data_IF_359160025459
#
_entry.id   IF_359160025459
#
_cell.length_a   1.000
_cell.length_b   1.000
_cell.length_c   1.000
_cell.angle_alpha   90.00
_cell.angle_beta   90.00
_cell.angle_gamma   90.00
#
_symmetry.space_group_name_H-M   'P 1'
#
loop_
_entity.id
_entity.type
_entity.pdbx_description
1 polymer ?
#
# COMPACT_ATOMS: atom_id res chain seq x y z
N UNK A 1 34.80 33.97 26.02
CA UNK A 1 34.42 32.78 25.12
C UNK A 1 35.45 31.85 25.95
N UNK A 2 34.42 30.65 26.77
CA UNK A 2 35.20 29.44 26.77
C UNK A 2 34.53 28.35 25.91
N UNK A 3 35.40 27.38 25.83
CA UNK A 3 35.50 26.48 24.77
C UNK A 3 34.58 25.55 24.86
N UNK A 4 33.93 24.43 24.57
CA UNK A 4 33.10 23.39 24.44
C UNK A 4 33.92 21.93 24.08
N UNK A 5 34.71 21.48 25.75
CA UNK A 5 35.29 20.04 25.64
C UNK A 5 34.41 19.44 26.48
N UNK A 6 33.21 18.48 26.42
CA UNK A 6 32.87 17.70 26.92
C UNK A 6 31.82 16.79 26.98
N UNK A 7 31.18 16.51 25.44
CA UNK A 7 30.78 15.55 25.12
C UNK A 7 31.21 14.23 23.99
N UNK A 8 32.50 14.60 23.82
CA UNK A 8 33.42 13.27 22.84
C UNK A 8 33.13 11.91 23.37
N UNK A 9 32.82 12.18 24.96
CA UNK A 9 33.70 10.95 25.75
C UNK A 9 32.50 9.51 25.92
N UNK A 10 31.14 10.02 26.01
CA UNK A 10 30.26 8.85 25.84
C UNK A 10 29.97 7.72 24.89
N UNK A 11 29.63 8.70 23.54
CA UNK A 11 29.52 8.00 22.17
C UNK A 11 30.86 6.60 21.95
N UNK A 12 32.00 7.69 22.28
CA UNK A 12 33.09 6.60 22.31
C UNK A 12 33.48 5.54 23.27
N UNK A 13 32.59 5.55 24.71
CA UNK A 13 32.72 4.24 25.26
C UNK A 13 32.03 3.04 24.95
N UNK A 14 30.51 3.95 24.67
CA UNK A 14 29.40 3.46 23.84
C UNK A 14 29.75 2.03 23.05
N UNK A 15 30.54 2.83 21.87
CA UNK A 15 30.97 2.08 20.51
C UNK A 15 31.95 1.45 21.29
N UNK A 16 33.15 1.03 22.54
CA UNK A 16 33.99 0.15 22.40
C UNK A 16 33.32 -1.06 23.12
N UNK A 17 32.51 -0.49 24.02
CA UNK A 17 31.01 -1.43 24.75
C UNK A 17 30.67 -2.52 23.51
N UNK A 18 30.14 -2.00 22.30
CA UNK A 18 29.40 -2.58 21.62
C UNK A 18 30.41 -3.57 20.54
N UNK A 19 31.51 -2.88 20.46
CA UNK A 19 32.41 -3.70 19.82
C UNK A 19 32.92 -4.75 20.71
N UNK A 20 33.31 -4.60 21.77
CA UNK A 20 33.94 -5.80 22.56
C UNK A 20 32.62 -6.80 23.08
N UNK A 21 31.55 -6.33 23.13
CA UNK A 21 30.26 -7.45 22.82
C UNK A 21 30.03 -8.11 21.74
N UNK A 22 30.25 -7.38 20.53
CA UNK A 22 29.91 -8.40 19.03
C UNK A 22 31.69 -9.09 18.76
N UNK A 23 32.79 -8.58 19.54
CA UNK A 23 34.17 -9.40 19.49
C UNK A 23 34.07 -11.03 20.17
N UNK A 24 33.29 -10.54 21.44
CA UNK A 24 32.88 -11.96 21.89
C UNK A 24 31.77 -12.86 21.87
N UNK A 25 30.65 -11.72 21.29
CA UNK A 25 29.47 -13.05 21.18
C UNK A 25 28.96 -13.70 19.50
N UNK A 26 29.73 -12.74 18.58
CA UNK A 26 29.65 -13.05 17.30
C UNK A 26 30.88 -12.67 16.42
N UNK A 27 31.32 -14.15 16.43
CA UNK A 27 32.75 -13.77 15.51
C UNK A 27 32.63 -13.68 14.15
N UNK A 28 31.67 -14.31 13.73
CA UNK A 28 31.30 -13.60 12.17
C UNK A 28 31.22 -12.01 11.47
N UNK A 29 30.30 -11.73 13.01
CA UNK A 29 29.98 -10.22 12.28
C UNK A 29 31.24 -8.93 12.51
N UNK A 30 32.23 -9.65 13.77
CA UNK A 30 33.22 -9.18 13.94
C UNK A 30 34.24 -9.30 12.97
N UNK A 31 34.78 -10.22 11.94
CA UNK A 31 35.46 -10.61 11.04
C UNK A 31 35.02 -9.42 9.68
N UNK A 32 33.58 -9.40 9.50
CA UNK A 32 33.33 -8.15 8.90
C UNK A 32 33.14 -6.74 9.12
N UNK A 33 33.03 -7.04 10.12
CA UNK A 33 33.28 -5.50 10.77
C UNK A 33 35.22 -5.21 10.69
N UNK A 34 35.92 -6.05 11.21
CA UNK A 34 37.41 -5.75 10.73
C UNK A 34 37.46 -5.58 9.03
N UNK A 35 37.05 -6.63 8.60
CA UNK A 35 37.66 -6.31 7.23
C UNK A 35 37.28 -4.68 6.33
N UNK A 36 36.07 -4.06 7.23
CA UNK A 36 35.45 -2.79 6.74
C UNK A 36 36.35 -1.37 7.07
N UNK A 37 36.65 -1.66 8.26
CA UNK A 37 37.61 -0.66 8.64
C UNK A 37 39.23 -0.89 7.66
N UNK A 38 39.55 -1.55 7.54
CA UNK A 38 41.17 -1.74 6.29
C UNK A 38 40.88 -0.57 4.92
N UNK A 39 39.97 0.35 4.70
CA UNK A 39 39.95 0.89 3.55
C UNK A 39 40.04 2.52 4.10
N UNK A 40 40.89 2.93 4.97
CA UNK A 40 40.80 4.31 5.26
C UNK A 40 42.43 4.32 5.11
N UNK A 41 43.01 4.11 3.97
CA UNK A 41 44.20 5.00 3.39
C UNK A 41 44.63 4.74 1.89
N UNK A 42 44.59 6.38 1.48
CA UNK A 42 45.15 6.75 -0.07
C UNK A 42 43.60 7.07 -0.49
N UNK A 43 43.61 8.68 -0.44
CA UNK A 43 43.88 9.49 -1.41
C UNK A 43 44.24 9.15 -2.42
N UNK A 44 43.91 9.75 -3.93
CA UNK A 44 43.59 10.96 -4.06
C UNK A 44 42.52 11.97 -5.14
N UNK A 45 41.95 13.02 -4.90
CA UNK A 45 41.83 13.59 -5.74
C UNK A 45 41.67 13.59 -7.11
N UNK A 46 40.76 13.89 -8.29
CA UNK A 46 40.29 15.19 -8.61
C UNK A 46 38.85 15.31 -8.97
N UNK A 47 38.36 16.29 -8.66
CA UNK A 47 36.99 17.12 -8.82
C UNK A 47 36.89 17.34 -10.40
N UNK A 48 35.96 17.47 -11.51
CA UNK A 48 35.10 18.33 -12.22
C UNK A 48 33.92 18.15 -12.88
N UNK A 49 32.80 18.98 -13.21
CA UNK A 49 31.37 18.04 -13.63
C UNK A 49 31.54 18.93 -14.98
N UNK A 50 29.96 17.86 -15.35
CA UNK A 50 29.41 18.63 -16.64
C UNK A 50 28.56 17.73 -16.93
N UNK A 51 26.89 18.47 -16.89
CA UNK A 51 25.86 18.34 -17.63
C UNK A 51 25.66 18.74 -19.49
N UNK A 52 25.51 17.70 -19.95
CA UNK A 52 24.85 18.52 -21.16
C UNK A 52 24.93 17.30 -22.48
N UNK A 53 24.17 17.09 -22.93
CA UNK A 53 23.76 17.35 -24.15
C UNK A 53 24.08 15.53 -24.92
N UNK A 54 23.34 14.40 -25.05
CA UNK A 54 23.71 13.71 -26.33
C UNK A 54 22.43 12.67 -26.56
N UNK A 55 21.23 13.04 -26.67
CA UNK A 55 20.67 12.31 -27.94
C UNK A 55 20.88 12.28 -28.95
N UNK A 56 21.35 11.51 -30.03
CA UNK A 56 20.56 11.25 -31.20
C UNK A 56 21.40 10.12 -31.75
N UNK A 57 20.72 9.18 -32.42
CA UNK A 57 20.65 8.03 -33.38
C UNK A 57 21.24 6.16 -33.31
N UNK A 58 20.32 5.44 -33.77
CA UNK A 58 20.63 3.88 -33.56
C UNK A 58 21.55 4.07 -34.36
N UNK A 59 22.82 2.88 -33.97
CA UNK A 59 23.36 2.10 -35.00
C UNK A 59 23.12 0.47 -34.37
N UNK A 60 23.19 -0.57 -35.03
CA UNK A 60 22.96 -1.84 -34.76
C UNK A 60 24.15 -2.55 -33.97
N UNK A 61 24.18 -2.65 -33.20
CA UNK A 61 25.42 -4.06 -32.28
C UNK A 61 24.22 -5.21 -32.16
N UNK A 62 24.90 -6.34 -33.21
CA UNK A 62 25.12 -7.66 -33.33
C UNK A 62 24.40 -8.05 -32.20
N UNK A 63 23.55 -8.65 -32.21
CA UNK A 63 23.18 -10.30 -30.94
C UNK A 63 24.36 -10.86 -30.98
N UNK A 64 24.79 -10.94 -29.23
CA UNK A 64 25.52 -12.02 -28.76
C UNK A 64 24.67 -12.42 -27.51
N UNK A 65 24.55 -13.60 -27.34
CA UNK A 65 23.66 -14.84 -26.46
C UNK A 65 23.83 -14.24 -24.93
N UNK A 66 24.17 -13.37 -24.23
CA UNK A 66 24.45 -13.21 -22.84
C UNK A 66 23.45 -12.48 -21.83
N UNK A 67 22.59 -11.85 -22.67
CA UNK A 67 21.54 -11.00 -21.59
C UNK A 67 19.95 -11.50 -21.28
N UNK A 68 19.75 -12.71 -21.77
CA UNK A 68 18.41 -13.35 -21.91
C UNK A 68 17.83 -12.88 -20.52
N UNK A 69 18.26 -13.09 -19.46
CA UNK A 69 18.16 -13.14 -18.25
C UNK A 69 17.61 -12.14 -17.47
N UNK A 70 18.11 -11.07 -17.73
CA UNK A 70 18.25 -9.77 -17.57
C UNK A 70 17.47 -9.07 -18.00
N UNK A 71 16.61 -9.46 -18.93
CA UNK A 71 15.35 -8.61 -19.60
C UNK A 71 13.90 -9.12 -19.11
N UNK A 72 13.11 -8.22 -18.84
CA UNK A 72 11.86 -8.16 -18.47
C UNK A 72 10.83 -9.49 -19.31
N UNK A 73 11.20 -9.73 -20.21
CA UNK A 73 11.05 -10.48 -21.28
C UNK A 73 10.82 -11.85 -20.78
N UNK A 74 12.36 -12.14 -20.12
CA UNK A 74 12.45 -13.49 -19.55
C UNK A 74 11.63 -13.73 -17.92
N UNK A 75 10.95 -12.96 -17.85
CA UNK A 75 9.45 -13.33 -16.55
C UNK A 75 8.53 -12.83 -17.22
N UNK A 76 8.25 -12.69 -18.40
CA UNK A 76 6.64 -12.79 -19.28
C UNK A 76 6.42 -14.34 -19.27
N UNK A 77 5.73 -14.80 -18.92
CA UNK A 77 4.95 -16.28 -18.64
C UNK A 77 4.14 -15.90 -20.18
N UNK A 78 4.14 -16.98 -21.30
CA UNK A 78 3.68 -17.12 -23.08
C UNK A 78 1.87 -16.73 -22.44
N UNK A 79 1.42 -17.21 -21.65
CA UNK A 79 0.05 -16.76 -21.16
C UNK A 79 -0.36 -15.09 -20.98
N UNK A 80 0.72 -14.50 -19.91
CA UNK A 80 1.04 -13.49 -19.82
C UNK A 80 1.26 -12.35 -21.03
N UNK A 81 2.13 -12.83 -22.12
CA UNK A 81 2.75 -12.38 -23.38
C UNK A 81 1.91 -11.50 -23.80
N UNK A 82 0.47 -11.40 -23.97
CA UNK A 82 -0.21 -10.69 -25.19
C UNK A 82 -0.89 -9.52 -24.31
N UNK A 83 -0.73 -9.32 -22.84
CA UNK A 83 -0.59 -8.63 -22.35
C UNK A 83 0.26 -7.16 -21.89
N UNK A 84 1.28 -7.70 -22.16
CA UNK A 84 2.75 -6.90 -21.93
C UNK A 84 3.29 -6.75 -23.10
N UNK A 85 2.64 -7.43 -23.65
CA UNK A 85 3.73 -6.67 -25.61
C UNK A 85 2.47 -6.14 -25.97
N UNK A 86 2.21 -5.01 -25.66
CA UNK A 86 1.63 -3.54 -25.97
C UNK A 86 2.76 -2.73 -26.29
N UNK A 87 2.50 -1.68 -27.17
CA UNK A 87 3.41 -0.66 -27.41
C UNK A 87 4.00 0.00 -26.36
N UNK A 88 3.24 0.13 -24.86
CA UNK A 88 3.72 0.39 -23.80
C UNK A 88 4.94 -0.57 -22.84
N UNK A 89 4.86 -1.79 -23.41
CA UNK A 89 6.46 -2.19 -23.17
C UNK A 89 7.19 -1.79 -23.16
N UNK A 90 7.66 -0.45 -23.85
CA UNK A 90 8.63 0.42 -23.45
C UNK A 90 8.84 0.93 -22.12
N UNK A 91 7.84 0.94 -21.63
CA UNK A 91 7.61 1.86 -20.17
C UNK A 91 8.10 0.69 -19.19
N UNK A 92 7.82 -0.82 -19.33
CA UNK A 92 7.53 -1.57 -18.14
C UNK A 92 9.10 -1.83 -17.64
N UNK A 93 9.94 -1.60 -18.73
CA UNK A 93 11.54 -2.29 -18.83
C UNK A 93 12.28 -1.50 -18.03
N UNK A 94 12.14 -0.05 -18.18
CA UNK A 94 12.56 0.85 -17.14
C UNK A 94 11.97 0.91 -15.73
N UNK A 95 10.96 0.19 -15.29
CA UNK A 95 9.96 -0.27 -14.19
C UNK A 95 11.27 -1.54 -13.58
N UNK A 96 10.86 -2.29 -14.45
CA UNK A 96 11.66 -3.89 -14.24
C UNK A 96 13.07 -3.41 -13.84
N UNK A 97 13.79 -2.55 -14.19
CA UNK A 97 14.97 -2.40 -14.16
C UNK A 97 15.55 -2.02 -12.83
N UNK A 98 14.66 -0.54 -12.50
CA UNK A 98 14.18 0.26 -11.08
C UNK A 98 13.91 -0.95 -9.98
N UNK A 99 13.15 -1.63 -10.28
CA UNK A 99 12.31 -2.90 -8.83
C UNK A 99 13.71 -3.98 -8.90
N UNK A 100 14.96 -4.06 -9.82
CA UNK A 100 15.57 -4.83 -9.37
C UNK A 100 16.95 -4.63 -8.67
N UNK A 101 16.61 -2.89 -8.49
CA UNK A 101 17.85 -2.53 -7.70
C UNK A 101 17.13 -1.80 -6.59
N UNK A 102 15.63 -1.62 -6.34
CA UNK A 102 15.14 -1.00 -5.16
C UNK A 102 13.80 -1.30 -5.07
N UNK A 103 13.83 -1.40 -3.63
CA UNK A 103 12.49 -2.01 -2.74
C UNK A 103 11.26 -1.41 -3.41
N UNK A 104 10.09 -2.08 -3.99
CA UNK A 104 8.89 -1.18 -4.01
C UNK A 104 8.31 -1.13 -2.51
N UNK A 105 8.75 0.30 -1.23
CA UNK A 105 8.27 0.53 -0.55
C UNK A 105 7.90 2.13 -0.42
N UNK A 106 7.34 2.87 0.15
CA UNK A 106 7.33 4.37 0.26
C UNK A 106 8.87 4.74 1.08
N UNK A 107 9.31 4.07 1.47
CA UNK A 107 10.96 4.63 2.56
C UNK A 107 11.84 4.59 1.05
N UNK A 108 12.00 3.34 0.54
CA UNK A 108 13.23 3.12 -0.98
C UNK A 108 12.63 4.27 -1.77
N UNK A 109 11.28 4.36 -1.98
CA UNK A 109 11.07 5.29 -3.59
C UNK A 109 11.06 6.43 -3.41
N UNK A 110 10.63 6.53 -2.22
CA UNK A 110 10.84 8.40 -1.67
C UNK A 110 12.47 9.23 -1.66
N UNK A 111 13.48 7.78 -1.06
CA UNK A 111 14.30 8.60 -1.77
C UNK A 111 15.09 8.42 -2.85
N UNK A 112 14.24 7.87 -4.02
CA UNK A 112 14.62 8.42 -5.76
C UNK A 112 13.45 8.63 -6.20
N UNK A 113 12.59 9.81 -5.53
CA UNK A 113 11.87 10.39 -5.87
C UNK A 113 11.79 10.92 -7.18
N UNK A 114 12.70 11.45 -7.73
CA UNK A 114 13.01 12.08 -9.14
C UNK A 114 13.10 11.02 -10.31
N UNK A 115 13.74 10.10 -9.86
CA UNK A 115 13.66 9.19 -11.09
C UNK A 115 12.30 7.95 -11.29
N UNK A 116 11.69 7.61 -9.75
CA UNK A 116 10.31 7.58 -10.08
C UNK A 116 9.28 7.99 -10.66
N UNK A 117 9.45 9.54 -10.68
CA UNK A 117 8.04 10.47 -11.41
C UNK A 117 9.01 10.37 -12.70
N UNK A 118 10.16 10.15 -12.92
CA UNK A 118 10.74 10.04 -14.63
C UNK A 118 10.04 9.15 -15.37
N UNK A 119 9.58 7.81 -14.48
CA UNK A 119 9.25 6.16 -14.98
C UNK A 119 7.62 7.02 -15.90
N UNK A 120 6.87 7.19 -16.07
CA UNK A 120 6.15 7.76 -16.26
C UNK A 120 5.61 9.18 -16.96
N UNK A 121 6.98 10.32 -17.28
CA UNK A 121 7.04 11.38 -17.62
C UNK A 121 5.91 11.02 -19.34
N UNK A 122 6.26 10.20 -19.88
CA UNK A 122 5.65 9.93 -21.17
C UNK A 122 4.14 9.18 -21.56
N UNK A 123 3.70 9.07 -20.65
CA UNK A 123 2.55 8.19 -20.58
C UNK A 123 1.64 9.20 -20.23
N UNK A 124 0.57 8.61 -21.36
CA UNK A 124 -0.83 9.76 -21.39
C UNK A 124 -1.82 9.12 -20.58
N UNK A 125 -2.69 9.95 -20.82
CA UNK A 125 -3.90 9.65 -19.78
C UNK A 125 -4.71 8.66 -20.36
N UNK A 126 -5.01 8.15 -22.12
CA UNK A 126 -5.34 7.24 -22.51
C UNK A 126 -4.79 6.12 -22.34
N UNK A 127 -3.12 5.82 -22.35
CA UNK A 127 -2.69 4.65 -22.26
C UNK A 127 -3.03 4.19 -20.37
N UNK A 128 -3.14 5.16 -19.74
CA UNK A 128 -3.38 4.57 -18.31
C UNK A 128 -4.66 4.09 -18.30
N UNK A 129 -5.83 4.97 -18.93
CA UNK A 129 -7.19 4.36 -18.56
C UNK A 129 -7.33 3.02 -19.79
N UNK A 130 -6.88 3.12 -20.48
CA UNK A 130 -6.89 1.80 -21.80
C UNK A 130 -6.43 0.60 -21.68
N UNK A 131 -4.68 1.20 -20.82
CA UNK A 131 -3.94 -0.25 -20.72
C UNK A 131 -3.74 -0.32 -19.98
N UNK A 132 -2.89 0.35 -18.89
CA UNK A 132 -2.74 0.09 -17.82
C UNK A 132 -2.88 -0.10 -16.57
N UNK A 133 -4.09 0.47 -15.91
CA UNK A 133 -4.65 0.28 -15.38
C UNK A 133 -5.93 -1.13 -15.76
N UNK A 134 -6.21 -1.45 -16.53
CA UNK A 134 -7.21 -2.92 -16.70
C UNK A 134 -6.55 -4.07 -17.08
N UNK A 135 -4.78 -3.70 -17.56
CA UNK A 135 -3.61 -4.56 -17.45
C UNK A 135 -3.41 -4.93 -15.77
N UNK A 136 -3.11 -4.00 -15.32
CA UNK A 136 -2.91 -4.34 -13.63
C UNK A 136 -4.00 -5.10 -13.30
N UNK A 137 -5.03 -5.04 -13.35
CA UNK A 137 -6.25 -5.38 -12.61
C UNK A 137 -5.97 -6.92 -12.90
N UNK A 138 -6.04 -7.38 -14.31
CA UNK A 138 -5.95 -8.71 -14.69
C UNK A 138 -4.62 -9.55 -14.12
N UNK A 139 -3.43 -8.72 -14.02
CA UNK A 139 -2.53 -9.30 -13.72
C UNK A 139 -2.21 -9.23 -12.12
N UNK A 140 -2.97 -8.85 -11.41
CA UNK A 140 -2.71 -8.81 -9.53
C UNK A 140 -3.26 -10.57 -9.06
N UNK A 141 -4.80 -10.42 -10.27
CA UNK A 141 -4.94 -11.98 -9.55
C UNK A 141 -4.04 -13.11 -9.73
N UNK A 142 -3.17 -13.00 -10.42
CA UNK A 142 -2.24 -14.22 -10.78
C UNK A 142 -1.36 -14.45 -9.06
N UNK A 143 -1.21 -12.76 -8.94
CA UNK A 143 -0.58 -13.26 -6.95
C UNK A 143 -1.17 -13.91 -6.00
N UNK A 144 -2.51 -13.94 -6.18
CA UNK A 144 -3.21 -14.55 -5.18
C UNK A 144 -3.57 -16.00 -5.65
N UNK A 145 -2.93 -17.13 -6.69
CA UNK A 145 -2.65 -18.13 -6.83
C UNK A 145 -2.24 -18.44 -5.77
N UNK A 146 -2.71 -20.09 -5.30
CA UNK A 146 -2.23 -20.93 -4.59
C UNK A 146 -1.20 -22.08 -5.42
N UNK A 147 -0.31 -22.57 -5.24
CA UNK A 147 0.27 -23.74 -5.60
C UNK A 147 1.38 -22.91 -6.84
N UNK A 148 1.02 -21.78 -7.41
CA UNK A 148 2.75 -22.03 -8.37
C UNK A 148 3.95 -22.12 -7.77
N UNK A 149 5.04 -22.40 -8.28
CA UNK A 149 6.11 -22.33 -8.07
C UNK A 149 6.68 -20.88 -7.68
N UNK A 150 8.06 -21.54 -6.30
CA UNK A 150 7.95 -20.12 -6.06
C UNK A 150 8.65 -19.32 -6.81
N UNK A 151 9.64 -19.60 -7.97
CA UNK A 151 10.23 -18.91 -8.73
C UNK A 151 9.00 -17.88 -9.95
N UNK A 152 8.13 -18.87 -10.59
CA UNK A 152 6.78 -18.32 -10.67
C UNK A 152 6.31 -17.65 -10.18
N UNK A 153 6.14 -17.66 -8.91
CA UNK A 153 5.08 -16.53 -7.93
C UNK A 153 5.68 -15.53 -7.83
N UNK A 154 7.46 -15.24 -7.83
CA UNK A 154 8.33 -14.43 -7.76
C UNK A 154 8.47 -13.38 -8.87
N UNK A 155 8.58 -14.11 -9.98
CA UNK A 155 8.08 -13.36 -11.45
C UNK A 155 6.93 -12.49 -11.88
N UNK A 156 5.50 -13.06 -11.52
CA UNK A 156 4.90 -12.81 -11.36
C UNK A 156 4.52 -11.77 -10.53
N UNK A 157 4.60 -11.85 -9.26
CA UNK A 157 4.79 -10.56 -8.66
C UNK A 157 6.15 -9.36 -8.72
N UNK A 158 7.06 -9.49 -9.54
CA UNK A 158 8.20 -8.75 -10.00
C UNK A 158 6.90 -8.06 -10.93
N UNK A 159 6.61 -8.38 -12.13
CA UNK A 159 5.78 -8.00 -13.33
C UNK A 159 4.92 -7.25 -12.65
N UNK A 160 3.73 -7.55 -11.48
CA UNK A 160 2.69 -6.93 -11.09
C UNK A 160 3.20 -5.56 -10.60
N UNK A 161 4.66 -5.51 -9.56
CA UNK A 161 5.41 -4.54 -8.91
C UNK A 161 5.80 -3.43 -10.00
N UNK A 162 6.27 -3.74 -11.71
CA UNK A 162 6.44 -3.15 -12.87
C UNK A 162 4.69 -2.47 -12.74
N UNK A 163 3.93 -2.82 -12.97
CA UNK A 163 2.79 -2.20 -13.15
C UNK A 163 2.07 -0.96 -11.74
N UNK A 164 2.63 -1.26 -10.75
CA UNK A 164 2.12 -0.30 -9.81
C UNK A 164 3.39 0.84 -9.28
N UNK A 165 4.16 0.28 -9.76
CA UNK A 165 5.60 1.41 -9.65
C UNK A 165 5.23 2.45 -10.93
N UNK A 166 4.72 2.07 -12.22
CA UNK A 166 4.45 3.09 -13.24
C UNK A 166 2.67 3.96 -12.87
N UNK A 167 1.72 3.05 -12.01
CA UNK A 167 0.25 3.49 -11.53
C UNK A 167 0.84 4.81 -10.76
N UNK A 168 1.94 4.39 -9.78
CA UNK A 168 2.79 5.47 -8.44
C UNK A 168 2.65 6.45 -8.89
N UNK A 169 4.12 5.97 -10.11
CA UNK A 169 5.16 7.05 -10.85
C UNK A 169 3.49 8.15 -11.43
N UNK A 170 2.51 7.54 -12.41
CA UNK A 170 1.50 8.77 -12.69
C UNK A 170 0.68 9.53 -11.97
N UNK A 171 0.30 8.88 -10.67
CA UNK A 171 -0.87 8.97 -10.41
C UNK A 171 -0.50 10.52 -9.21
N UNK A 172 0.86 10.01 -8.74
CA UNK A 172 1.68 11.14 -7.76
C UNK A 172 1.85 12.29 -8.35
N UNK A 173 2.59 12.06 -9.78
CA UNK A 173 3.28 13.22 -10.23
C UNK A 173 2.86 13.95 -11.52
N UNK A 174 1.96 13.30 -12.08
CA UNK A 174 1.78 13.44 -13.50
C UNK A 174 0.05 13.75 -13.82
N UNK A 175 -0.50 12.93 -13.05
CA UNK A 175 -2.09 12.38 -13.30
C UNK A 175 -2.95 13.76 -12.83
N UNK A 176 -3.77 14.66 -12.49
CA UNK A 176 -4.48 15.82 -12.65
C UNK A 176 -5.17 14.95 -11.12
N UNK A 177 -5.31 16.16 -10.04
CA UNK A 177 -5.71 15.57 -8.77
C UNK A 177 -7.09 15.06 -8.58
N UNK A 178 -7.99 15.58 -9.57
CA UNK A 178 -9.69 15.47 -9.71
C UNK A 178 -9.86 14.59 -10.26
N UNK A 179 -9.55 13.59 -11.27
CA UNK A 179 -8.71 12.67 -11.95
C UNK A 179 -8.51 11.03 -10.73
N UNK A 180 -7.41 11.73 -10.54
CA UNK A 180 -6.72 10.75 -9.87
C UNK A 180 -7.66 10.46 -8.14
N UNK A 181 -7.83 11.25 -7.22
CA UNK A 181 -9.09 11.06 -6.51
C UNK A 181 -10.59 9.77 -7.26
N UNK A 182 -10.52 10.57 -8.29
CA UNK A 182 -12.26 9.86 -8.55
C UNK A 182 -11.41 8.29 -9.40
N UNK A 183 -10.28 8.10 -9.90
CA UNK A 183 -9.64 6.56 -10.02
C UNK A 183 -9.49 5.78 -8.73
N UNK A 184 -8.72 6.48 -7.52
CA UNK A 184 -8.53 5.89 -6.56
C UNK A 184 -9.57 5.78 -5.50
N UNK A 185 -10.78 6.48 -5.54
CA UNK A 185 -11.81 6.60 -4.51
C UNK A 185 -13.09 5.32 -5.09
N UNK A 186 -13.23 5.58 -6.40
CA UNK A 186 -13.94 4.89 -7.45
C UNK A 186 -13.27 3.53 -7.98
N UNK A 187 -12.73 3.45 -8.63
CA UNK A 187 -12.04 2.29 -9.23
C UNK A 187 -11.14 1.69 -8.64
N UNK A 188 -10.16 2.01 -7.87
CA UNK A 188 -9.22 1.44 -7.06
C UNK A 188 -9.42 1.00 -5.63
N UNK A 189 -10.49 1.61 -5.29
CA UNK A 189 -11.30 1.32 -3.54
C UNK A 189 -12.84 0.97 -3.58
N UNK A 190 -13.40 1.48 -3.88
CA UNK A 190 -15.22 1.35 -4.72
C UNK A 190 -15.46 -0.43 -4.99
N UNK A 191 -14.88 -0.79 -6.51
CA UNK A 191 -14.94 -1.12 -7.52
C UNK A 191 -14.08 -2.84 -7.04
N UNK A 192 -13.09 -2.68 -6.45
CA UNK A 192 -12.01 -3.48 -5.99
C UNK A 192 -13.02 -4.17 -4.88
N UNK A 193 -13.41 -3.66 -3.75
CA UNK A 193 -14.25 -3.82 -2.97
C UNK A 193 -15.50 -4.70 -3.39
N UNK A 194 -16.19 -4.13 -4.26
CA UNK A 194 -17.56 -4.79 -4.62
C UNK A 194 -17.80 -5.86 -5.52
N UNK A 195 -17.00 -5.52 -6.82
CA UNK A 195 -17.01 -6.61 -7.88
C UNK A 195 -15.87 -7.61 -7.81
N UNK A 196 -14.64 -7.10 -7.04
CA UNK A 196 -13.24 -8.35 -6.85
C UNK A 196 -13.27 -9.16 -5.67
N UNK A 197 -13.54 -8.55 -4.70
CA UNK A 197 -13.13 -9.05 -3.15
C UNK A 197 -14.50 -9.41 -2.61
N UNK A 198 -15.52 -9.10 -3.00
CA UNK A 198 -16.96 -10.00 -2.43
C UNK A 198 -17.36 -10.67 -3.67
N UNK A 199 -16.65 -10.61 -4.27
CA UNK A 199 -17.42 -11.64 -5.82
C UNK A 199 -17.41 -13.54 -5.21
N UNK A 200 -18.07 -13.40 -6.09
CA UNK A 200 -18.94 -15.05 -5.95
C UNK A 200 -18.10 -16.18 -6.11
N UNK A 201 -16.68 -16.58 -5.41
CA UNK A 201 -15.68 -17.47 -5.91
C UNK A 201 -15.75 -18.81 -6.67
N UNK A 202 -17.30 -18.92 -6.17
CA UNK A 202 -18.11 -20.32 -6.39
C UNK A 202 -18.28 -20.47 -7.97
N UNK A 203 -18.88 -18.34 -8.57
CA UNK A 203 -19.12 -18.91 -9.86
C UNK A 203 -18.28 -18.09 -10.62
N UNK A 204 -17.10 -19.55 -11.51
CA UNK A 204 -16.11 -19.67 -12.57
C UNK A 204 -16.52 -18.11 -13.62
N UNK A 205 -17.88 -17.51 -13.66
CA UNK A 205 -17.99 -17.00 -14.89
C UNK A 205 -17.56 -15.23 -14.63
N UNK A 206 -17.48 -15.11 -12.97
CA UNK A 206 -17.14 -14.14 -12.44
C UNK A 206 -15.65 -13.46 -12.39
N UNK A 207 -14.68 -15.07 -12.54
CA UNK A 207 -13.44 -14.87 -12.71
C UNK A 207 -13.09 -14.15 -13.35
N UNK A 208 -11.73 -13.29 -13.48
CA UNK A 208 -10.93 -13.06 -14.54
C UNK A 208 -10.74 -14.00 -15.30
N UNK A 209 -10.99 -14.27 -17.31
CA UNK A 209 -10.88 -14.97 -18.06
C UNK A 209 -9.19 -15.56 -17.73
N UNK A 210 -8.05 -14.39 -17.72
CA UNK A 210 -6.94 -14.65 -17.50
C UNK A 210 -6.56 -15.84 -16.88
N UNK A 211 -7.07 -15.40 -15.48
CA UNK A 211 -7.07 -16.68 -14.40
C UNK A 211 -7.50 -18.01 -14.75
N UNK A 212 -8.90 -17.97 -15.77
CA UNK A 212 -9.03 -19.48 -16.13
C UNK A 212 -8.14 -19.88 -16.51
N UNK A 213 -7.53 -19.08 -17.66
CA UNK A 213 -6.87 -20.07 -18.87
C UNK A 213 -5.22 -19.81 -18.37
N UNK A 214 -4.84 -19.29 -17.44
CA UNK A 214 -3.73 -19.74 -16.61
C UNK A 214 -3.91 -20.97 -15.25
N UNK A 215 -5.24 -21.46 -15.40
CA UNK A 215 -5.56 -22.78 -14.18
C UNK A 215 -5.43 -23.56 -15.24
N UNK A 216 -6.23 -23.49 -16.53
CA UNK A 216 -6.61 -24.54 -17.69
C UNK A 216 -5.54 -25.57 -17.59
N UNK A 217 -4.27 -24.55 -17.70
CA UNK A 217 -3.02 -25.40 -17.85
C UNK A 217 -2.51 -26.03 -17.01
N UNK A 218 -2.75 -26.56 -15.66
CA UNK A 218 -2.30 -26.78 -14.90
C UNK A 218 -2.82 -27.95 -13.63
N UNK A 219 -4.16 -28.26 -14.44
CA UNK A 219 -4.74 -29.67 -14.48
C UNK A 219 -4.54 -30.07 -12.55
N UNK A 220 -4.92 -29.07 -11.64
CA UNK A 220 -5.43 -29.98 -10.36
C UNK A 220 -6.41 -29.19 -9.61
N UNK A 221 -7.47 -29.67 -9.50
CA UNK A 221 -8.09 -28.76 -8.17
C UNK A 221 -8.16 -27.54 -8.53
N UNK A 222 -8.49 -26.85 -8.87
CA UNK A 222 -9.05 -25.51 -8.53
C UNK A 222 -7.78 -24.38 -7.37
N UNK A 223 -7.31 -23.08 -8.05
CA UNK A 223 -6.47 -22.76 -6.95
C UNK A 223 -7.10 -22.14 -6.09
N UNK A 224 -7.25 -21.89 -4.91
CA UNK A 224 -7.42 -21.36 -3.63
C UNK A 224 -7.36 -20.21 -3.53
N UNK A 225 -7.60 -19.77 -4.06
CA UNK A 225 -7.73 -17.93 -4.45
C UNK A 225 -7.65 -17.05 -2.94
N UNK A 226 -6.26 -16.86 -3.07
CA UNK A 226 -5.73 -15.66 -1.62
C UNK A 226 -6.23 -14.37 -1.72
N UNK A 227 -7.58 -13.97 -1.55
CA UNK A 227 -7.96 -12.79 -0.89
C UNK A 227 -7.23 -11.34 -0.45
N UNK A 228 -6.62 -12.38 0.89
CA UNK A 228 -5.52 -11.40 1.39
C UNK A 228 -4.14 -11.26 0.44
N UNK A 229 -3.74 -11.89 -0.38
CA UNK A 229 -2.74 -11.56 -0.82
C UNK A 229 -2.71 -10.51 -1.87
N UNK A 230 -4.32 -10.52 -2.71
CA UNK A 230 -5.12 -9.90 -3.51
C UNK A 230 -5.08 -8.53 -3.43
N UNK A 231 -5.78 -8.12 -1.65
CA UNK A 231 -5.78 -6.97 -0.96
C UNK A 231 -3.98 -6.67 -0.99
N UNK A 232 -3.18 -7.09 -0.61
CA UNK A 232 -2.20 -6.56 0.07
C UNK A 232 -1.72 -5.65 -1.61
N UNK A 233 -1.65 -6.11 -2.23
CA UNK A 233 -1.41 -5.87 -3.61
C UNK A 233 -2.35 -4.71 -4.02
N UNK A 234 -3.20 -4.72 -3.75
CA UNK A 234 -4.29 -3.72 -4.26
C UNK A 234 -3.69 -2.45 -3.49
N UNK A 235 -3.94 -2.51 -2.29
CA UNK A 235 -4.05 -1.59 -1.11
C UNK A 235 -1.94 -0.99 -0.77
N UNK A 236 -1.47 -1.65 -1.55
CA UNK A 236 0.44 -1.02 -1.42
C UNK A 236 0.02 0.38 -2.37
N UNK A 237 -0.78 0.42 -3.64
CA UNK A 237 -0.40 1.27 -5.03
C UNK A 237 -1.12 2.65 -3.96
N UNK A 238 -2.12 2.44 -3.13
CA UNK A 238 -2.49 3.29 -2.53
C UNK A 238 -1.71 4.16 -1.59
N UNK A 239 -1.42 3.43 -0.71
CA UNK A 239 -0.18 3.43 0.65
C UNK A 239 0.64 4.56 0.06
N UNK A 240 1.08 4.59 -1.44
CA UNK A 240 3.00 5.13 -1.61
C UNK A 240 2.57 6.44 -2.48
N UNK A 241 1.08 6.24 -3.25
CA UNK A 241 0.38 7.28 -3.83
C UNK A 241 0.11 8.59 -2.35
N UNK A 242 -0.76 8.09 -1.60
CA UNK A 242 -0.76 8.63 -0.37
C UNK A 242 0.22 9.79 0.36
N UNK A 243 1.24 8.79 0.39
CA UNK A 243 2.78 9.07 1.09
C UNK A 243 3.38 9.92 -0.04
N UNK A 244 3.23 9.89 -1.64
CA UNK A 244 4.36 10.85 -2.10
C UNK A 244 3.48 11.60 -1.97
N UNK A 245 1.92 12.06 -2.21
CA UNK A 245 1.27 13.59 -2.24
C UNK A 245 1.57 14.61 -1.18
N UNK A 246 1.51 13.51 0.30
CA UNK A 246 1.58 14.20 1.72
C UNK A 246 3.04 14.95 1.66
N UNK A 247 4.45 13.89 1.07
CA UNK A 247 5.69 14.75 0.51
C UNK A 247 5.37 15.82 -0.23
N UNK A 248 5.05 15.77 -1.46
CA UNK A 248 4.82 17.11 -2.30
C UNK A 248 3.59 18.37 -1.48
N UNK A 249 3.45 18.23 -0.37
CA UNK A 249 2.39 18.94 0.00
C UNK A 249 1.26 18.86 0.14
N UNK A 250 0.96 18.41 -0.88
CA UNK A 250 -0.89 17.93 -1.76
C UNK A 250 -1.89 17.64 -0.26
N UNK A 251 -1.67 18.44 0.63
CA UNK A 251 -2.38 17.89 1.81
C UNK A 251 -3.62 17.74 2.09
N UNK A 252 -4.57 18.80 1.01
CA UNK A 252 -6.01 18.56 0.97
C UNK A 252 -6.71 17.22 0.21
N UNK A 253 -5.85 16.83 -1.08
CA UNK A 253 -6.20 15.65 -1.89
C UNK A 253 -5.24 14.73 -0.74
N UNK A 254 -4.79 14.55 -0.11
CA UNK A 254 -4.39 13.18 0.86
C UNK A 254 -5.25 13.33 1.76
N UNK A 255 -6.14 14.25 2.22
CA UNK A 255 -7.43 14.34 3.60
C UNK A 255 -8.28 13.73 3.24
N UNK A 256 -8.75 14.27 1.90
CA UNK A 256 -9.82 14.04 1.15
C UNK A 256 -10.20 12.58 0.95
N UNK A 257 -9.28 11.90 0.27
CA UNK A 257 -8.98 9.91 0.22
C UNK A 257 -8.60 9.42 1.83
N UNK A 258 -8.13 10.45 2.88
CA UNK A 258 -7.71 9.54 4.45
C UNK A 258 -9.44 9.37 4.67
N UNK A 259 -10.29 10.62 4.53
CA UNK A 259 -11.64 10.60 4.70
C UNK A 259 -12.64 9.61 4.49
N UNK A 260 -12.59 9.40 3.11
CA UNK A 260 -13.17 8.26 2.16
C UNK A 260 -12.69 7.08 2.84
N UNK A 261 -11.50 6.77 3.11
CA UNK A 261 -10.81 5.52 3.85
C UNK A 261 -11.39 5.39 5.18
N UNK A 262 -11.74 6.25 6.09
CA UNK A 262 -12.38 6.22 7.18
C UNK A 262 -14.25 5.86 6.73
N UNK A 263 -13.84 6.50 6.07
CA UNK A 263 -15.95 5.75 5.60
C UNK A 263 -16.10 4.44 5.55
N UNK A 264 -14.91 4.34 4.39
CA UNK A 264 -15.24 2.54 4.17
C UNK A 264 -14.79 1.63 5.30
N UNK A 265 -13.81 2.15 6.23
CA UNK A 265 -13.49 1.56 7.27
C UNK A 265 -14.78 1.04 8.19
N UNK A 266 -15.44 2.27 8.85
CA UNK A 266 -16.58 2.63 9.40
C UNK A 266 -17.64 1.75 8.88
N UNK A 267 -17.84 1.82 7.04
CA UNK A 267 -19.17 0.61 6.83
C UNK A 267 -18.97 -0.82 6.95
N UNK A 268 -17.54 -1.14 6.48
CA UNK A 268 -17.03 -2.21 6.34
C UNK A 268 -17.21 -2.78 8.18
N UNK A 269 -17.26 -2.04 9.02
CA UNK A 269 -16.90 -2.80 10.57
C UNK A 269 -18.87 -2.87 10.76
N UNK A 270 -19.94 -2.05 10.39
CA UNK A 270 -20.94 -1.59 10.46
C UNK A 270 -21.40 -3.09 9.35
N UNK A 271 -21.18 -3.37 8.47
CA UNK A 271 -21.39 -4.68 7.95
C UNK A 271 -20.91 -5.79 8.37
N UNK A 272 -20.01 -6.30 9.01
CA UNK A 272 -19.76 -6.99 9.72
C UNK A 272 -20.28 -7.05 11.08
N UNK A 273 -20.75 -6.17 11.73
CA UNK A 273 -21.81 -6.41 13.23
C UNK A 273 -22.81 -6.49 12.28
N UNK A 274 -23.63 -5.96 11.57
CA UNK A 274 -24.56 -6.67 10.81
C UNK A 274 -25.05 -7.46 10.58
N UNK A 275 -24.05 -8.61 9.72
CA UNK A 275 -23.83 -9.85 9.19
C UNK A 275 -23.41 -10.84 10.54
N UNK A 276 -22.88 -10.41 10.84
CA UNK A 276 -22.29 -11.23 12.55
C UNK A 276 -23.88 -11.31 13.11
N UNK A 277 -24.44 -10.40 13.11
CA UNK A 277 -25.53 -10.57 14.00
C UNK A 277 -25.06 -10.34 15.03
N UNK A 278 -24.26 -9.63 15.63
CA UNK A 278 -23.85 -9.30 17.14
C UNK A 278 -25.37 -8.46 17.96
N UNK A 279 -25.10 -9.09 19.23
CA UNK A 279 -26.32 -8.53 19.72
C UNK A 279 -25.90 -6.77 20.50
N UNK A 280 -26.79 -5.86 20.01
CA UNK A 280 -25.86 -4.59 20.57
C UNK A 280 -27.52 -4.49 21.55
N UNK A 281 -28.34 -4.96 22.02
CA UNK A 281 -29.26 -4.80 22.99
C UNK A 281 -28.84 -5.61 24.29
N UNK A 282 -29.04 -4.70 25.37
CA UNK A 282 -29.28 -5.28 26.82
C UNK A 282 -30.43 -5.99 26.99
N UNK A 283 -30.10 -7.74 27.44
CA UNK A 283 -31.21 -8.46 28.28
C UNK A 283 -31.50 -7.46 29.26
N UNK A 284 -32.73 -7.45 29.90
CA UNK A 284 -33.67 -7.34 31.02
C UNK A 284 -32.99 -6.95 32.17
N UNK A 285 -32.09 -5.91 33.03
CA UNK A 285 -31.65 -5.48 34.13
C UNK A 285 -30.01 -5.46 33.45
N UNK A 286 -29.67 -5.63 32.55
CA UNK A 286 -27.86 -5.49 32.33
C UNK A 286 -27.71 -4.07 31.67
N UNK A 287 -26.67 -3.28 32.09
CA UNK A 287 -26.21 -2.15 31.54
C UNK A 287 -25.88 -2.74 30.10
N UNK A 288 -26.00 -2.21 29.36
CA UNK A 288 -25.20 -2.08 27.90
C UNK A 288 -23.96 -1.39 27.97
N UNK A 289 -22.91 -1.63 27.87
CA UNK A 289 -21.71 -0.90 27.67
C UNK A 289 -21.34 0.43 27.04
N UNK A 290 -20.61 1.03 27.20
CA UNK A 290 -20.29 2.26 26.74
C UNK A 290 -20.05 2.59 25.31
N UNK A 291 -19.37 1.70 25.09
CA UNK A 291 -19.07 1.35 23.68
C UNK A 291 -20.11 0.95 22.15
N UNK A 292 -20.92 0.13 22.79
CA UNK A 292 -22.32 -0.28 22.35
C UNK A 292 -22.94 1.03 22.23
N UNK A 293 -23.40 1.54 23.25
CA UNK A 293 -24.33 2.53 23.30
C UNK A 293 -23.65 3.71 22.47
N UNK A 294 -22.68 4.28 22.05
CA UNK A 294 -21.98 5.04 21.38
C UNK A 294 -21.72 4.80 20.03
N UNK A 295 -21.78 3.23 19.40
CA UNK A 295 -21.99 2.97 17.99
C UNK A 295 -23.24 2.80 17.76
N UNK A 296 -24.60 2.65 18.64
CA UNK A 296 -25.63 2.35 18.36
C UNK A 296 -26.06 3.89 18.36
N UNK A 297 -25.59 4.79 19.10
CA UNK A 297 -25.97 6.72 18.17
C UNK A 297 -25.00 7.00 17.22
N UNK A 298 -24.20 6.89 17.02
CA UNK A 298 -23.41 7.02 15.47
C UNK A 298 -23.93 6.76 14.15
N UNK A 299 -24.23 5.05 14.50
CA UNK A 299 -24.89 4.43 13.35
C UNK A 299 -26.60 4.85 12.92
N UNK A 300 -26.63 5.83 14.00
CA UNK A 300 -27.63 7.06 13.20
C UNK A 300 -27.36 7.79 12.94
N UNK A 301 -26.35 8.59 13.18
CA UNK A 301 -26.29 9.53 12.14
C UNK A 301 -25.20 9.26 10.95
N UNK A 302 -24.53 8.54 11.10
CA UNK A 302 -24.25 7.85 9.64
C UNK A 302 -24.49 7.51 8.02
N UNK A 303 -23.90 7.96 7.07
CA UNK A 303 -24.25 7.65 5.82
C UNK A 303 -24.30 6.27 5.12
N UNK A 304 -25.51 5.93 5.42
CA UNK A 304 -25.63 4.25 4.65
C UNK A 304 -25.33 3.79 3.38
N UNK A 305 -24.51 4.66 2.40
CA UNK A 305 -24.53 4.72 0.83
C UNK A 305 -23.67 3.38 0.74
N UNK A 306 -22.19 3.38 1.92
CA UNK A 306 -21.49 2.31 1.12
C UNK A 306 -21.69 0.88 2.17
N UNK A 307 -22.51 0.89 3.21
CA UNK A 307 -22.94 -0.30 3.83
C UNK A 307 -24.03 -0.67 2.93
N UNK A 308 -25.00 -0.21 2.59
CA UNK A 308 -26.01 -0.96 1.90
C UNK A 308 -25.74 -1.28 0.43
N UNK A 309 -24.60 -0.85 0.03
CA UNK A 309 -23.39 -1.30 -1.46
C UNK A 309 -22.60 -2.47 -1.04
N UNK A 310 -21.67 -2.40 0.10
CA UNK A 310 -21.51 -3.23 0.58
C UNK A 310 -22.45 -4.52 1.15
N UNK A 311 -23.24 -4.60 1.68
CA UNK A 311 -24.12 -5.55 1.98
C UNK A 311 -24.91 -6.18 0.83
N UNK A 312 -25.25 -5.56 -0.57
CA UNK A 312 -25.94 -5.83 -1.58
C UNK A 312 -24.40 -7.02 -1.98
N UNK A 313 -23.26 -6.48 -1.83
CA UNK A 313 -22.00 -6.84 -2.94
C UNK A 313 -21.93 -8.52 -2.17
N UNK A 314 -22.38 -8.79 -0.74
CA UNK A 314 -22.28 -10.17 -0.32
C UNK A 314 -23.15 -10.75 -0.24
N UNK A 315 -24.52 -10.59 -1.04
CA UNK A 315 -26.08 -11.36 -1.02
C UNK A 315 -25.46 -12.53 -1.60
N UNK A 316 -24.72 -12.85 -2.30
CA UNK A 316 -24.18 -14.03 -2.85
C UNK A 316 -23.34 -14.96 -2.28
N UNK A 317 -22.76 -14.62 -1.24
CA UNK A 317 -21.87 -15.72 -0.54
C UNK A 317 -22.61 -15.92 0.88
N UNK A 318 -21.81 -17.11 1.38
CA UNK A 318 -22.17 -17.00 2.80
C UNK A 318 -21.68 -16.57 3.86
N UNK A 319 -22.65 -16.44 4.76
CA UNK A 319 -22.68 -15.57 5.93
C UNK A 319 -21.05 -15.49 6.57
N UNK A 320 -20.50 -16.40 6.40
CA UNK A 320 -18.78 -17.18 6.89
C UNK A 320 -17.72 -16.99 6.02
N UNK A 321 -18.38 -16.84 4.55
CA UNK A 321 -17.10 -16.39 3.67
C UNK A 321 -17.37 -15.02 3.47
N UNK A 322 -18.32 -13.73 3.87
CA UNK A 322 -18.79 -12.60 3.85
C UNK A 322 -17.91 -12.09 5.07
N UNK A 323 -17.96 -12.45 6.40
CA UNK A 323 -16.94 -12.15 7.08
C UNK A 323 -16.34 -12.26 6.91
N UNK A 324 -15.41 -13.31 6.61
CA UNK A 324 -13.68 -13.02 6.41
C UNK A 324 -13.31 -12.35 5.53
N UNK A 325 -14.09 -12.47 4.29
CA UNK A 325 -13.40 -11.00 3.34
C UNK A 325 -13.71 -10.03 3.53
N UNK A 326 -14.95 -9.41 4.58
CA UNK A 326 -14.80 -7.94 5.71
C UNK A 326 -13.89 -8.06 6.30
N UNK A 327 -13.35 -9.02 7.14
CA UNK A 327 -11.87 -9.12 7.69
C UNK A 327 -10.80 -8.54 7.54
N UNK A 328 -10.88 -9.28 6.18
CA UNK A 328 -9.19 -9.50 4.83
C UNK A 328 -9.07 -7.32 4.89
N UNK A 329 -10.53 -7.16 4.54
CA UNK A 329 -10.46 -5.92 3.75
C UNK A 329 -10.30 -4.80 5.00
N UNK A 330 -10.87 -5.06 6.30
CA UNK A 330 -10.56 -4.33 7.08
C UNK A 330 -9.10 -4.63 7.75
N UNK A 331 -8.72 -5.48 7.96
CA UNK A 331 -7.09 -6.01 8.46
C UNK A 331 -5.95 -5.01 7.32
N UNK A 332 -6.39 -4.92 5.87
CA UNK A 332 -5.52 -4.83 4.98
C UNK A 332 -5.96 -2.97 5.17
N UNK A 333 -6.75 -2.60 5.44
CA UNK A 333 -7.33 -0.84 5.35
C UNK A 333 -6.62 -0.30 6.35
N UNK A 334 -6.29 -1.02 7.38
CA UNK A 334 -5.87 -0.85 9.25
C UNK A 334 -4.31 -0.86 8.37
N UNK A 335 -3.41 -1.89 7.58
CA UNK A 335 -2.19 -1.28 7.69
C UNK A 335 -2.30 -0.05 6.53
N UNK A 336 -3.02 0.11 5.50
CA UNK A 336 -2.92 1.07 4.79
C UNK A 336 -2.44 2.30 5.67
N UNK A 337 -3.86 2.33 6.98
CA UNK A 337 -3.76 3.73 7.73
C UNK A 337 -2.34 3.78 8.35
N UNK A 338 -1.54 2.29 8.81
CA UNK A 338 -0.58 2.48 9.68
C UNK A 338 0.38 2.59 9.04
N UNK A 339 0.69 2.89 7.48
CA UNK A 339 1.63 3.03 6.52
C UNK A 339 1.58 4.80 6.16
N UNK A 340 -0.17 5.47 6.66
CA UNK A 340 0.45 6.86 6.09
C UNK A 340 1.53 7.42 6.84
N UNK A 341 1.97 8.24 6.37
CA UNK A 341 3.21 9.24 7.05
C UNK A 341 2.57 10.34 7.62
N UNK A 342 1.98 10.38 8.53
CA UNK A 342 1.98 11.15 9.27
C UNK A 342 2.56 12.22 9.75
N UNK A 343 3.23 13.38 8.82
CA UNK A 343 4.65 14.57 8.77
C UNK A 343 3.87 15.14 9.63
N UNK A 344 4.69 16.03 10.36
CA UNK A 344 4.54 17.56 11.46
C UNK A 344 3.39 18.64 10.01
N UNK A 345 4.05 18.56 9.53
CA UNK A 345 3.31 19.77 7.89
C UNK A 345 2.00 18.89 7.92
N UNK A 346 1.08 18.07 7.34
CA UNK A 346 0.16 17.81 7.12
C UNK A 346 -0.50 17.80 8.82
N UNK A 347 -0.13 17.35 9.77
CA UNK A 347 -0.60 17.94 11.49
C UNK A 347 -1.10 18.73 11.35
N UNK A 348 -0.08 20.04 11.30
CA UNK A 348 -0.48 21.18 11.62
C UNK A 348 -1.31 21.95 10.18
N UNK A 349 -1.34 21.51 9.15
CA UNK A 349 -2.44 21.67 7.98
C UNK A 349 -3.84 21.41 8.56
N UNK A 350 -4.04 20.25 9.26
CA UNK A 350 -5.21 19.66 9.75
C UNK A 350 -5.73 20.26 10.84
N UNK A 351 -4.84 21.07 12.11
CA UNK A 351 -4.77 21.58 12.69
C UNK A 351 -4.89 23.31 13.10
N UNK A 352 -4.66 23.78 11.84
CA UNK A 352 -5.03 25.18 11.20
C UNK A 352 -6.68 25.39 10.73
N UNK A 353 -7.14 24.16 9.95
CA UNK A 353 -8.54 23.89 9.68
C UNK A 353 -9.05 23.18 11.12
N UNK A 354 -9.71 23.35 12.27
CA UNK A 354 -10.16 23.09 13.06
C UNK A 354 -11.60 22.20 12.93
N UNK A 355 -11.95 21.94 11.65
CA UNK A 355 -13.22 21.01 11.47
C UNK A 355 -12.15 20.04 11.22
N UNK A 356 -11.09 20.23 10.71
CA UNK A 356 -10.30 18.93 9.80
C UNK A 356 -9.60 17.95 10.98
N UNK A 357 -8.95 18.72 12.08
CA UNK A 357 -8.77 18.33 13.32
C UNK A 357 -9.69 17.46 13.84
N UNK A 358 -10.94 18.10 14.72
CA UNK A 358 -11.71 17.31 14.73
C UNK A 358 -12.73 16.50 14.47
N UNK A 359 -12.81 16.42 12.84
CA UNK A 359 -13.43 15.10 12.49
C UNK A 359 -12.64 14.27 12.13
N UNK A 360 -11.26 14.06 12.15
CA UNK A 360 -10.10 13.13 12.13
C UNK A 360 -9.95 12.66 13.87
N UNK A 361 -10.70 13.51 14.66
CA UNK A 361 -10.36 12.76 16.23
C UNK A 361 -11.52 12.14 16.32
N UNK A 362 -12.87 12.62 15.89
CA UNK A 362 -13.95 12.18 16.07
C UNK A 362 -14.30 10.74 14.80
N UNK A 363 -13.62 10.40 14.08
CA UNK A 363 -13.52 9.26 13.25
C UNK A 363 -13.05 8.36 14.19
N UNK A 364 -11.55 8.45 14.97
CA UNK A 364 -10.88 7.45 15.50
C UNK A 364 -12.12 7.05 16.74
N UNK A 365 -12.88 7.67 17.41
CA UNK A 365 -13.74 7.30 18.20
C UNK A 365 -15.06 7.04 18.41
N UNK A 366 -15.46 7.32 16.97
CA UNK A 366 -16.29 6.40 16.50
C UNK A 366 -15.99 4.93 15.60
N UNK A 367 -14.76 4.89 15.14
CA UNK A 367 -13.93 3.53 14.73
C UNK A 367 -14.11 2.19 16.09
N UNK A 368 -13.42 3.32 16.93
CA UNK A 368 -12.96 2.41 18.36
C UNK A 368 -14.16 1.90 18.24
N UNK A 369 -15.44 2.57 18.89
CA UNK A 369 -16.61 2.00 19.29
C UNK A 369 -17.49 0.56 18.51
N UNK A 370 -16.90 1.27 17.52
CA UNK A 370 -17.81 0.33 16.47
C UNK A 370 -16.70 -1.20 16.28
N UNK A 371 -15.44 -1.08 16.40
CA UNK A 371 -14.69 -1.90 16.36
C UNK A 371 -14.43 -2.85 17.53
N UNK A 372 -14.96 -2.18 18.90
CA UNK A 372 -14.73 -3.11 20.03
C UNK A 372 -16.40 -3.63 19.75
N UNK A 373 -17.61 -3.07 19.34
CA UNK A 373 -18.67 -3.79 19.30
C UNK A 373 -18.67 -4.81 18.27
N UNK A 374 -17.81 -4.89 17.67
CA UNK A 374 -17.61 -6.19 16.95
C UNK A 374 -17.53 -7.87 17.71
N UNK A 375 -16.68 -7.26 18.78
CA UNK A 375 -15.82 -8.45 19.99
C UNK A 375 -15.04 -9.33 19.13
N UNK A 376 -14.49 -9.13 18.09
CA UNK A 376 -13.49 -9.74 17.56
C UNK A 376 -12.28 -9.01 17.68
N UNK A 377 -11.32 -10.05 18.48
CA UNK A 377 -10.05 -9.67 19.10
C UNK A 377 -9.00 -9.25 18.06
N UNK A 378 -8.95 -10.21 16.39
CA UNK A 378 -7.88 -9.68 15.56
C UNK A 378 -8.44 -8.34 15.04
N UNK A 379 -9.64 -7.91 14.84
CA UNK A 379 -9.64 -6.76 14.45
C UNK A 379 -9.64 -5.50 15.30
N UNK A 380 -10.07 -5.90 16.66
CA UNK A 380 -9.60 -4.90 17.86
C UNK A 380 -8.03 -4.93 18.24
N UNK A 381 -7.23 -5.53 18.14
CA UNK A 381 -5.88 -5.92 18.10
C UNK A 381 -5.41 -4.85 17.10
N UNK A 382 -5.94 -5.03 15.91
CA UNK A 382 -5.14 -4.17 14.75
C UNK A 382 -5.24 -2.80 14.68
N UNK A 383 -6.60 -2.55 15.43
CA UNK A 383 -7.15 -1.35 15.64
C UNK A 383 -6.20 -0.02 16.05
N UNK A 384 -5.94 -1.16 17.12
CA UNK A 384 -4.83 -0.95 18.45
C UNK A 384 -3.70 -0.58 18.38
N UNK A 385 -2.98 -1.25 16.94
CA UNK A 385 -1.86 -1.27 16.76
C UNK A 385 -1.68 -0.03 15.48
N UNK A 386 -2.49 0.17 14.65
CA UNK A 386 -2.62 1.29 13.41
C UNK A 386 -2.19 1.66 14.08
N UNK A 387 -1.24 3.16 13.27
CA UNK A 387 -0.33 4.07 14.23
C UNK A 387 -1.47 5.56 13.17
N UNK A 388 -2.46 6.15 14.37
CA UNK A 388 -3.44 6.84 14.18
C UNK A 388 -2.57 8.49 14.09
N UNK A 389 -2.95 9.53 13.74
CA UNK A 389 -2.78 10.52 13.50
C UNK A 389 -2.75 11.23 15.24
N UNK A 390 -1.83 11.92 15.86
CA UNK A 390 -1.08 12.52 17.25
C UNK A 390 -1.99 14.03 17.00
N UNK A 391 -2.99 14.56 16.92
CA UNK A 391 -3.49 15.69 17.03
C UNK A 391 -3.74 16.32 18.23
N UNK A 392 -3.00 17.65 18.40
CA UNK A 392 -3.27 17.94 19.39
C UNK A 392 -4.43 19.13 19.62
N UNK A 393 -5.18 18.87 20.43
CA UNK A 393 -6.23 19.67 20.31
C UNK A 393 -5.72 20.96 20.49
N UNK A 394 -4.78 21.98 19.96
CA UNK A 394 -4.24 23.44 20.61
C UNK A 394 -5.44 24.02 20.43
N UNK A 395 -6.38 24.19 19.49
CA UNK A 395 -7.50 25.27 19.21
C UNK A 395 -9.11 24.53 19.81
N UNK A 396 -9.11 23.92 20.49
CA UNK A 396 -10.45 22.85 20.77
C UNK A 396 -11.21 23.58 22.16
N UNK A 397 -9.96 24.60 22.75
CA UNK A 397 -10.24 25.01 24.01
C UNK A 397 -10.70 26.47 24.06
N UNK A 398 -10.82 27.14 22.74
CA UNK A 398 -11.42 28.22 22.80
C UNK A 398 -12.77 28.28 22.69
N UNK A 399 -13.72 27.72 22.16
CA UNK A 399 -15.06 27.54 22.14
C UNK A 399 -15.89 26.42 22.18
N UNK A 400 -15.96 26.35 23.78
CA UNK A 400 -16.92 25.83 24.54
C UNK A 400 -18.01 26.30 25.52
#
# INVERSE_FOLDING_TARGET
MPSPTLLSTSFEVDLFIAVGIIRNRNKELWMKISESIDLTRRSDRVLEPKFANKFVTPSAVSASSRDTKDDILSIVDPVIYRITLNGLFVHLKPAYFFLRRYNFNSRSLSRKQSLVESLSQDLTDDEMTRWLIPSFKQLKWLTALKGDTEERAADTKMLVSCFELLLVSYYAFHAEEKRTRHIITQNLILKFLKDELFIDSNDKSKLPKLLIDYDRRNSVNAPLISFSALCVEQWRILSIILNFKIRLNHFEFSLEIIYFLLDILESLTVCFIQIGQVELEAHAGMKVPAYKKFHMMRSKQMNYRFVTAFLKATQNTTKDTSLKRIEIALDNLFDVFGKIVWTDAILNYAEEDGLIATKLLNYRVYLQSSVLTTGNLDIIQKFRKTRWPQIEAKHLVHNA
#
